data_IF_463373553304
#
_entry.id   IF_463373553304
#
_cell.length_a   1.000
_cell.length_b   1.000
_cell.length_c   1.000
_cell.angle_alpha   90.00
_cell.angle_beta   90.00
_cell.angle_gamma   90.00
#
_symmetry.space_group_name_H-M   'P 1'
#
loop_
_entity.id
_entity.type
_entity.pdbx_description
1 polymer ?
#
# COMPACT_ATOMS: atom_id res chain seq x y z
N UNK A 1 -0.60 -10.97 13.53
CA UNK A 1 0.19 -10.93 14.62
C UNK A 1 -0.48 -10.82 16.36
N UNK A 2 0.26 -11.66 17.37
CA UNK A 2 -0.60 -11.26 18.43
C UNK A 2 -0.04 -10.58 19.24
N UNK A 3 1.04 -9.15 19.28
CA UNK A 3 1.18 -8.13 19.34
C UNK A 3 1.38 -7.58 18.17
N UNK A 4 1.75 -6.34 18.53
CA UNK A 4 2.27 -5.27 17.34
C UNK A 4 3.83 -5.13 17.74
N UNK A 5 4.60 -5.26 16.20
CA UNK A 5 6.16 -5.13 16.12
C UNK A 5 6.65 -4.09 16.88
N UNK A 6 7.78 -4.45 17.66
CA UNK A 6 8.61 -3.05 18.60
C UNK A 6 8.92 -2.46 18.16
N UNK A 7 8.75 -1.62 16.67
CA UNK A 7 9.21 -0.18 15.96
C UNK A 7 7.52 0.42 15.60
N UNK A 8 6.17 -0.15 16.09
CA UNK A 8 4.98 0.59 16.26
C UNK A 8 3.93 0.51 14.82
N UNK A 9 4.84 -0.30 13.78
CA UNK A 9 3.99 -0.54 12.69
C UNK A 9 4.17 -2.17 12.00
N UNK A 10 3.34 -2.03 11.10
CA UNK A 10 3.29 -4.02 10.25
C UNK A 10 3.36 -3.56 8.63
N UNK A 11 4.85 -3.99 8.32
CA UNK A 11 4.67 -3.71 6.65
C UNK A 11 5.46 -4.33 6.83
N UNK A 12 5.10 -4.79 5.11
CA UNK A 12 5.80 -5.68 4.13
C UNK A 12 6.39 -5.01 3.17
N UNK A 13 8.18 -4.76 2.92
CA UNK A 13 8.55 -3.95 2.17
C UNK A 13 9.45 -5.42 1.18
N UNK A 14 9.88 -4.81 -0.27
CA UNK A 14 10.52 -5.59 -1.13
C UNK A 14 11.65 -4.70 -1.16
N UNK A 15 12.58 -4.42 -1.13
CA UNK A 15 14.15 -3.84 -1.62
C UNK A 15 14.58 -4.38 -2.97
N UNK A 16 14.29 -3.71 -4.19
CA UNK A 16 15.02 -4.03 -5.47
C UNK A 16 15.89 -2.91 -6.22
N UNK A 17 16.77 -3.83 -7.06
CA UNK A 17 18.20 -3.07 -7.64
C UNK A 17 17.28 -1.74 -8.73
N UNK A 18 17.54 -0.78 -8.14
CA UNK A 18 16.60 1.03 -8.56
C UNK A 18 17.54 1.04 -9.97
N UNK A 19 18.81 0.34 -10.65
CA UNK A 19 18.97 0.42 -11.70
C UNK A 19 18.29 -0.64 -13.11
N UNK A 20 17.79 -1.61 -12.19
CA UNK A 20 17.28 -2.82 -13.22
C UNK A 20 15.46 -2.75 -13.17
N UNK A 21 15.11 -1.91 -11.83
CA UNK A 21 13.67 -1.65 -11.78
C UNK A 21 13.45 0.23 -11.60
N UNK A 22 13.80 0.72 -12.80
CA UNK A 22 14.09 2.24 -11.85
C UNK A 22 12.76 3.00 -11.87
N UNK A 23 11.92 2.96 -13.15
CA UNK A 23 10.62 3.59 -12.90
C UNK A 23 9.67 3.38 -11.57
N UNK A 24 9.57 3.56 -10.73
CA UNK A 24 8.36 3.65 -9.83
C UNK A 24 7.96 5.03 -9.91
N UNK A 25 6.70 5.48 -9.12
CA UNK A 25 5.78 7.01 -8.89
C UNK A 25 7.56 7.70 -8.19
N UNK A 26 6.91 8.80 -9.26
CA UNK A 26 7.92 10.11 -9.34
C UNK A 26 7.89 11.02 -8.36
N UNK A 27 6.65 10.95 -7.25
CA UNK A 27 7.00 11.79 -6.29
C UNK A 27 7.56 11.36 -5.46
N UNK A 28 7.92 9.89 -4.87
CA UNK A 28 8.47 9.27 -4.34
C UNK A 28 10.06 8.60 -4.74
N UNK A 29 10.41 9.36 -5.72
CA UNK A 29 11.32 9.73 -5.67
C UNK A 29 12.86 10.38 -5.49
N UNK A 30 13.32 10.06 -4.82
CA UNK A 30 14.68 10.51 -4.45
C UNK A 30 15.94 10.82 -5.08
N UNK A 31 15.96 10.62 -6.44
CA UNK A 31 17.18 10.84 -7.11
C UNK A 31 17.50 12.23 -7.53
N UNK A 32 18.56 12.34 -7.53
CA UNK A 32 18.54 14.37 -7.87
C UNK A 32 17.85 15.19 -7.18
N UNK A 33 17.72 14.31 -5.33
CA UNK A 33 17.43 15.70 -4.59
C UNK A 33 18.38 16.41 -4.00
N UNK A 34 18.25 17.49 -3.14
CA UNK A 34 19.30 18.66 -2.86
C UNK A 34 19.54 17.98 -1.29
N UNK A 35 18.58 17.30 -0.57
CA UNK A 35 19.05 17.09 0.70
C UNK A 35 17.37 16.92 1.66
N UNK A 36 17.00 16.70 2.78
CA UNK A 36 15.86 16.47 3.52
C UNK A 36 15.79 18.24 3.80
N UNK A 37 14.23 18.64 3.53
CA UNK A 37 13.95 20.22 3.95
C UNK A 37 12.55 19.69 5.13
N UNK A 38 11.99 18.57 5.79
CA UNK A 38 11.59 18.29 6.95
C UNK A 38 12.03 16.81 7.19
N UNK A 39 12.30 16.56 8.45
CA UNK A 39 12.46 15.75 8.71
C UNK A 39 13.88 14.81 8.33
N UNK A 40 13.66 13.53 7.90
CA UNK A 40 14.52 12.89 6.90
C UNK A 40 13.68 11.99 6.16
N UNK A 41 12.32 12.30 5.66
CA UNK A 41 11.44 11.50 4.94
C UNK A 41 10.94 12.58 3.96
N UNK A 42 11.00 14.06 4.46
CA UNK A 42 10.50 14.80 2.95
C UNK A 42 11.92 15.61 2.35
N UNK A 43 11.57 15.65 0.82
CA UNK A 43 13.31 15.56 0.52
C UNK A 43 12.90 17.19 -0.93
N UNK A 44 13.59 18.04 -0.63
CA UNK A 44 13.54 19.03 -2.11
C UNK A 44 14.26 19.06 -3.12
N UNK A 45 13.94 19.36 -4.56
CA UNK A 45 14.86 19.34 -5.98
C UNK A 45 15.04 20.65 -6.31
N UNK A 46 16.16 20.52 -7.32
CA UNK A 46 16.57 21.66 -7.31
C UNK A 46 15.55 22.80 -8.06
N UNK A 47 14.74 22.34 -8.82
CA UNK A 47 13.71 23.16 -9.84
C UNK A 47 12.98 23.37 -9.00
N UNK A 48 12.81 23.72 -7.48
CA UNK A 48 11.46 23.47 -6.54
C UNK A 48 10.75 22.86 -5.93
N UNK A 49 10.28 21.41 -6.74
CA UNK A 49 9.68 20.24 -6.42
C UNK A 49 10.14 19.58 -5.24
N UNK A 50 9.10 19.10 -4.69
CA UNK A 50 9.66 18.25 -3.32
C UNK A 50 9.28 17.09 -3.26
N UNK A 51 9.87 15.68 -2.70
CA UNK A 51 10.04 14.17 -3.00
C UNK A 51 9.50 13.75 -1.44
N UNK A 52 8.94 12.49 -1.86
CA UNK A 52 8.73 11.87 -0.23
C UNK A 52 7.48 10.38 -0.54
N UNK A 53 8.27 9.50 0.10
CA UNK A 53 7.75 8.28 0.29
C UNK A 53 6.33 8.12 0.49
N UNK A 54 5.88 9.44 1.35
CA UNK A 54 4.17 9.96 1.70
C UNK A 54 3.43 10.34 0.46
N UNK A 55 4.27 10.49 -0.67
CA UNK A 55 3.48 11.40 -1.82
C UNK A 55 2.94 10.60 -3.27
N UNK A 56 2.66 8.73 -2.53
CA UNK A 56 2.15 8.33 -3.55
C UNK A 56 2.23 8.27 -4.78
N UNK A 57 1.42 8.26 -5.46
CA UNK A 57 1.73 8.09 -6.99
C UNK A 57 1.15 9.08 -8.33
N UNK A 58 1.74 10.02 -8.87
CA UNK A 58 1.82 10.78 -9.68
C UNK A 58 0.32 10.42 -10.30
N UNK A 59 0.04 9.66 -11.28
CA UNK A 59 -1.20 9.16 -12.04
C UNK A 59 -2.11 9.07 -11.28
N UNK A 60 -2.19 7.75 -10.27
CA UNK A 60 -3.46 7.39 -9.30
C UNK A 60 -3.93 8.27 -8.32
N UNK A 61 -3.06 9.12 -7.87
CA UNK A 61 -3.59 9.97 -6.50
C UNK A 61 -4.85 9.99 -5.87
N UNK A 62 -6.06 9.31 -6.29
CA UNK A 62 -7.03 8.99 -5.79
C UNK A 62 -7.06 7.31 -5.56
N UNK A 63 -6.30 6.39 -5.50
CA UNK A 63 -5.67 5.43 -5.44
C UNK A 63 -4.62 5.37 -4.22
N UNK A 64 -4.35 6.21 -3.85
CA UNK A 64 -3.66 6.13 -2.33
C UNK A 64 -4.56 5.38 -1.29
N UNK A 65 -6.03 5.59 -1.12
CA UNK A 65 -6.75 4.96 -0.36
C UNK A 65 -6.72 3.70 -0.07
N UNK A 66 -7.14 3.78 1.47
CA UNK A 66 -7.41 2.06 1.34
C UNK A 66 -8.26 1.21 0.91
N UNK A 67 -9.44 2.10 0.16
CA UNK A 67 -10.62 1.54 -0.50
C UNK A 67 -10.57 1.48 -2.32
N UNK A 68 -9.55 2.30 -2.87
CA UNK A 68 -9.06 2.55 -3.90
C UNK A 68 -7.93 1.66 -4.45
N UNK A 69 -7.08 1.45 -3.09
CA UNK A 69 -5.75 0.63 -3.30
C UNK A 69 -6.02 -1.08 -3.90
N UNK A 70 -5.59 -0.85 -4.93
CA UNK A 70 -5.40 -2.28 -5.91
C UNK A 70 -4.54 -2.20 -6.18
N UNK A 71 -3.09 -1.80 -6.51
CA UNK A 71 -1.59 -2.67 -6.82
C UNK A 71 -0.89 -0.97 -6.62
N UNK A 72 0.67 -1.53 -6.34
CA UNK A 72 1.21 -0.31 -6.74
C UNK A 72 2.80 -1.22 -6.91
N UNK A 73 3.83 -0.56 -7.43
CA UNK A 73 4.56 -1.18 -8.15
C UNK A 73 5.76 -0.18 -8.92
N UNK A 74 6.88 -0.51 -9.44
CA UNK A 74 7.68 -0.36 -10.71
C UNK A 74 8.18 -0.82 -11.43
N UNK A 75 8.50 -0.59 -12.45
CA UNK A 75 8.68 -1.30 -13.61
C UNK A 75 10.32 -1.00 -14.26
N UNK A 76 10.84 -1.26 -14.75
CA UNK A 76 12.04 -1.50 -16.15
C UNK A 76 12.04 -1.89 -17.15
N UNK A 77 13.22 -2.17 -17.50
CA UNK A 77 13.21 -3.12 -19.30
C UNK A 77 13.13 -4.22 -19.17
N UNK A 78 11.95 -4.84 -19.56
CA UNK A 78 10.95 -6.20 -19.65
C UNK A 78 10.61 -6.72 -18.29
N UNK A 79 10.87 -6.09 -17.25
CA UNK A 79 10.52 -6.58 -15.91
C UNK A 79 9.55 -5.27 -15.35
N UNK A 80 8.53 -5.61 -14.46
CA UNK A 80 7.54 -5.07 -13.80
C UNK A 80 7.76 -5.96 -12.06
N UNK A 81 7.69 -5.32 -10.73
CA UNK A 81 7.35 -5.47 -9.67
C UNK A 81 6.17 -5.02 -9.09
N UNK A 82 4.93 -6.01 -8.41
CA UNK A 82 3.78 -5.17 -8.38
C UNK A 82 3.43 -5.56 -6.97
N UNK A 83 2.84 -4.84 -5.95
CA UNK A 83 2.06 -5.09 -4.67
C UNK A 83 1.11 -5.49 -5.36
N UNK A 84 0.36 -6.56 -5.09
CA UNK A 84 -1.22 -6.44 -5.43
C UNK A 84 -2.27 -6.36 -3.67
N UNK A 85 -2.97 -5.16 -3.64
CA UNK A 85 -3.39 -5.22 -2.49
C UNK A 85 -5.00 -6.45 -2.66
N UNK A 86 -5.16 -7.55 -1.73
CA UNK A 86 -6.67 -7.74 -1.53
C UNK A 86 -7.00 -6.95 -0.26
N UNK A 87 -8.12 -7.33 0.63
CA UNK A 87 -8.85 -7.12 1.66
C UNK A 87 -7.56 -6.56 2.78
N UNK A 88 -7.83 -5.53 3.01
CA UNK A 88 -7.84 -5.01 4.33
C UNK A 88 -8.48 -5.12 5.42
N UNK A 89 -9.25 -5.51 5.63
CA UNK A 89 -10.17 -6.07 7.04
C UNK A 89 -9.43 -5.61 7.96
N UNK A 90 -8.23 -5.80 8.46
CA UNK A 90 -7.27 -6.12 9.41
C UNK A 90 -6.23 -4.83 9.30
N UNK A 91 -6.13 -3.87 8.16
CA UNK A 91 -5.59 -2.90 8.51
C UNK A 91 -6.30 -1.50 9.71
N UNK A 92 -6.01 -0.63 10.17
CA UNK A 92 -6.11 0.61 10.97
C UNK A 92 -6.26 1.50 10.19
N UNK A 93 -7.55 2.22 10.81
CA UNK A 93 -7.37 3.86 10.01
C UNK A 93 -8.90 3.81 9.42
N UNK A 94 -9.26 3.14 8.58
CA UNK A 94 -10.49 2.85 7.87
C UNK A 94 -10.22 3.10 6.22
N UNK A 95 -11.30 3.41 5.59
CA UNK A 95 -11.51 2.91 4.26
C UNK A 95 -10.57 4.22 3.47
N UNK A 96 -10.24 5.47 3.76
CA UNK A 96 -10.07 6.31 3.74
C UNK A 96 -8.48 6.93 4.44
N UNK A 97 -7.42 5.71 4.56
CA UNK A 97 -6.55 5.61 5.27
C UNK A 97 -5.67 5.50 4.25
N UNK A 98 -4.34 6.64 4.25
CA UNK A 98 -3.26 5.94 3.42
C UNK A 98 -1.88 6.04 3.75
N UNK A 99 -0.67 5.48 2.92
CA UNK A 99 0.28 4.77 3.45
C UNK A 99 1.22 5.07 2.86
N UNK A 100 2.89 4.77 3.03
CA UNK A 100 3.72 4.41 2.03
C UNK A 100 2.94 3.89 1.19
N UNK A 101 3.71 3.77 -0.20
CA UNK A 101 3.24 2.11 -1.15
C UNK A 101 4.72 2.18 -2.09
N UNK A 102 5.47 3.10 -2.17
CA UNK A 102 7.05 3.05 -2.57
C UNK A 102 7.77 4.15 -2.37
N UNK A 103 9.26 4.12 -2.57
CA UNK A 103 10.43 5.20 -2.46
C UNK A 103 11.12 4.41 -3.38
N UNK A 104 11.92 5.51 -3.95
CA UNK A 104 13.65 4.84 -5.20
C UNK A 104 14.35 5.64 -4.35
N UNK A 105 15.73 5.33 -4.44
CA UNK A 105 16.82 6.12 -4.39
C UNK A 105 17.91 5.23 -4.83
N UNK A 106 18.61 4.76 -3.51
CA UNK A 106 19.77 3.59 -3.44
C UNK A 106 19.12 2.43 -3.80
N UNK A 107 17.56 2.06 -3.54
CA UNK A 107 16.67 1.19 -4.00
C UNK A 107 15.76 0.99 -4.35
N UNK A 108 14.86 0.32 -5.03
CA UNK A 108 13.85 0.38 -5.60
C UNK A 108 12.65 0.06 -4.56
N UNK A 109 11.81 0.52 -3.33
CA UNK A 109 11.30 -0.13 -2.07
C UNK A 109 9.69 -0.12 -3.02
N UNK A 110 8.94 -1.23 -2.59
CA UNK A 110 7.81 -1.17 -2.67
C UNK A 110 6.99 -1.89 -1.07
N UNK A 111 6.34 -0.92 -0.85
CA UNK A 111 5.51 -1.82 0.39
C UNK A 111 4.29 -2.00 0.65
N UNK A 112 3.79 -2.84 1.22
CA UNK A 112 2.40 -3.04 1.41
C UNK A 112 2.53 -2.66 3.44
N UNK A 113 1.76 -1.32 4.01
CA UNK A 113 1.95 -1.05 5.42
C UNK A 113 0.52 -1.71 5.51
N UNK A 114 0.35 -2.54 6.39
CA UNK A 114 -0.93 -2.93 7.12
C UNK A 114 -1.67 -2.42 7.85
N UNK A 115 -0.43 -1.86 9.14
CA UNK A 115 -0.87 -0.39 9.65
C UNK A 115 0.57 0.47 9.69
N UNK A 116 0.46 1.33 10.66
CA UNK A 116 1.32 2.51 11.40
C UNK A 116 0.76 3.79 11.97
N UNK A 117 1.44 4.19 12.64
CA UNK A 117 1.11 5.43 13.34
C UNK A 117 1.13 6.63 12.19
N UNK A 118 0.67 6.62 10.95
CA UNK A 118 0.62 7.75 10.31
C UNK A 118 -0.37 8.40 9.49
N UNK A 119 -0.55 9.14 10.83
CA UNK A 119 -2.03 9.78 11.30
C UNK A 119 -3.38 8.73 11.66
N UNK A 120 -3.02 7.99 12.33
CA UNK A 120 -3.46 6.59 12.91
C UNK A 120 -5.03 7.06 13.64
N UNK A 121 -5.66 6.38 13.03
CA UNK A 121 -7.46 6.99 14.18
C UNK A 121 -8.24 5.60 15.10
N UNK A 122 -7.57 4.57 14.59
CA UNK A 122 -7.77 3.29 14.98
C UNK A 122 -6.73 2.37 15.57
N UNK A 123 -7.11 1.85 16.65
CA UNK A 123 -6.27 0.80 17.17
C UNK A 123 -6.06 -0.37 16.58
N UNK A 124 -4.64 -0.65 16.77
CA UNK A 124 -4.43 -1.72 15.93
C UNK A 124 -4.88 -3.42 15.85
N UNK A 125 -5.36 -3.60 14.84
CA UNK A 125 -5.90 -5.10 14.75
C UNK A 125 -4.94 -6.76 15.21
N UNK A 126 -5.22 -7.09 16.38
CA UNK A 126 -4.34 -8.25 16.68
C UNK A 126 -5.10 -9.63 16.68
N UNK A 127 -4.19 -10.46 16.40
CA UNK A 127 -5.19 -12.18 16.36
C UNK A 127 -6.11 -12.04 14.91
N UNK A 128 -5.35 -11.23 14.04
CA UNK A 128 -5.70 -11.52 12.99
C UNK A 128 -5.15 -12.10 11.67
N UNK A 129 -5.55 -12.29 10.79
CA UNK A 129 -4.58 -12.39 9.32
C UNK A 129 -4.54 -11.22 8.92
N UNK A 130 -3.18 -10.59 8.48
CA UNK A 130 -3.45 -8.92 7.68
C UNK A 130 -3.13 -9.65 6.18
N UNK A 131 -3.90 -9.39 5.18
CA UNK A 131 -4.03 -9.98 3.99
C UNK A 131 -5.36 -10.16 3.44
N UNK A 132 -5.79 -11.20 2.25
CA UNK A 132 -4.28 -11.54 0.78
C UNK A 132 -3.88 -10.17 0.54
N UNK A 133 -2.24 -10.37 0.37
CA UNK A 133 -1.73 -9.68 -0.68
C UNK A 133 -0.77 -10.40 -1.69
N UNK A 134 -0.23 -10.00 -2.93
CA UNK A 134 0.56 -10.71 -3.42
C UNK A 134 2.35 -9.39 -3.94
N UNK A 135 2.76 -10.04 -3.78
CA UNK A 135 3.72 -9.64 -4.76
C UNK A 135 4.13 -10.36 -5.98
N UNK A 136 3.76 -9.99 -7.23
CA UNK A 136 4.05 -10.24 -8.66
C UNK A 136 4.62 -9.37 -9.43
N UNK A 137 5.49 -10.54 -10.07
CA UNK A 137 6.55 -10.27 -11.34
C UNK A 137 5.75 -10.90 -12.50
N UNK A 138 6.18 -9.53 -13.58
CA UNK A 138 6.07 -9.27 -15.19
C UNK A 138 6.81 -9.38 -15.77
N UNK A 139 6.88 -8.97 -17.40
CA UNK A 139 7.56 -8.40 -18.16
C UNK A 139 7.43 -6.49 -18.19
N UNK A 140 6.46 -6.79 -17.23
CA UNK A 140 6.85 -4.54 -17.36
C UNK A 140 4.85 -4.17 -16.76
N UNK A 141 3.85 -4.50 -17.55
CA UNK A 141 2.53 -4.56 -17.37
C UNK A 141 2.40 -4.85 -15.65
N UNK A 142 1.39 -4.04 -15.38
CA UNK A 142 0.03 -4.54 -14.04
C UNK A 142 -0.43 -5.53 -14.40
N UNK A 143 -0.42 -6.64 -13.60
CA UNK A 143 -0.96 -8.11 -13.73
C UNK A 143 -2.58 -7.25 -13.92
N UNK A 144 -3.13 -8.15 -14.25
CA UNK A 144 -4.83 -8.64 -14.65
C UNK A 144 -5.54 -8.67 -13.10
N UNK A 145 -6.63 -7.43 -12.64
CA UNK A 145 -7.10 -7.25 -11.45
C UNK A 145 -8.38 -8.16 -11.92
N UNK A 146 -9.26 -8.23 -10.93
CA UNK A 146 -8.84 -8.94 -9.29
C UNK A 146 -7.68 -10.31 -9.67
N UNK A 147 -6.88 -10.46 -8.29
CA UNK A 147 -6.44 -12.18 -8.40
C UNK A 147 -6.97 -12.46 -7.37
N UNK A 148 -7.34 -14.12 -7.58
CA UNK A 148 -7.92 -15.13 -7.23
C UNK A 148 -7.31 -15.61 -6.15
N UNK A 149 -7.32 -15.14 -4.61
CA UNK A 149 -6.88 -15.36 -3.57
C UNK A 149 -7.88 -16.78 -2.29
N UNK A 150 -9.35 -17.14 -3.32
CA UNK A 150 -9.83 -18.70 -2.57
C UNK A 150 -8.86 -19.29 -2.34
N UNK A 151 -8.15 -19.96 -2.90
CA UNK A 151 -7.04 -21.18 -2.86
C UNK A 151 -6.90 -21.25 -1.62
N UNK A 152 -6.40 -20.20 -0.98
CA UNK A 152 -5.61 -20.08 0.50
C UNK A 152 -6.63 -20.59 1.32
N UNK A 153 -7.42 -20.11 1.19
CA UNK A 153 -9.02 -21.33 2.43
C UNK A 153 -8.49 -22.88 2.43
N UNK A 154 -7.37 -23.10 2.15
CA UNK A 154 -7.03 -24.70 1.66
C UNK A 154 -5.75 -25.16 2.54
N UNK A 155 -5.33 -23.78 2.64
CA UNK A 155 -3.86 -24.16 3.51
C UNK A 155 -4.46 -24.32 5.08
N UNK A 156 -5.30 -24.00 5.76
CA UNK A 156 -5.04 -23.92 7.01
C UNK A 156 -4.63 -22.60 7.50
N UNK A 157 -5.05 -21.31 6.94
CA UNK A 157 -3.87 -20.48 7.89
C UNK A 157 -4.97 -19.78 8.97
N UNK A 158 -3.82 -19.56 9.91
CA UNK A 158 -4.29 -19.11 11.02
C UNK A 158 -5.16 -17.60 11.08
N UNK A 159 -6.50 -17.59 11.10
CA UNK A 159 -7.08 -16.14 10.90
C UNK A 159 -7.73 -16.45 9.40
N UNK A 160 -7.44 -17.17 8.66
CA UNK A 160 -8.44 -17.29 7.68
C UNK A 160 -9.98 -17.06 8.00
N UNK A 161 -10.37 -16.40 7.52
CA UNK A 161 -11.96 -16.34 7.16
C UNK A 161 -12.17 -16.02 5.57
N UNK A 162 -13.16 -17.21 5.14
CA UNK A 162 -13.76 -17.40 3.55
C UNK A 162 -14.60 -16.20 2.97
N UNK A 163 -14.28 -15.38 1.89
CA UNK A 163 -14.80 -14.24 1.56
C UNK A 163 -16.69 -14.43 1.79
N UNK A 164 -17.14 -15.74 1.58
CA UNK A 164 -18.89 -15.50 1.59
C UNK A 164 -19.18 -15.28 2.93
N UNK A 165 -18.46 -15.43 3.97
CA UNK A 165 -18.81 -15.12 5.49
C UNK A 165 -18.54 -13.77 5.76
N UNK A 166 -18.23 -12.95 4.94
CA UNK A 166 -18.15 -11.46 5.13
C UNK A 166 -18.89 -10.63 4.49
N UNK A 167 -20.30 -11.01 3.88
CA UNK A 167 -21.38 -9.77 3.66
C UNK A 167 -22.46 -9.59 4.37
N UNK A 168 -22.42 -8.24 4.62
CA UNK A 168 -23.77 -7.48 4.73
C UNK A 168 -24.17 -6.70 3.63
N UNK A 169 -25.70 -7.03 3.80
CA UNK A 169 -26.46 -6.26 2.38
C UNK A 169 -27.65 -5.22 3.19
N UNK A 170 -27.21 -4.02 3.23
CA UNK A 170 -28.19 -3.06 3.49
C UNK A 170 -28.13 -1.83 2.68
N UNK A 171 -29.10 -0.82 2.64
CA UNK A 171 -29.49 0.13 1.78
C UNK A 171 -29.52 1.17 3.04
N UNK A 172 -28.21 2.03 2.04
CA UNK A 172 -28.34 3.82 3.61
C UNK A 172 -29.32 4.52 3.10
N UNK A 173 -30.47 4.73 3.58
CA UNK A 173 -31.72 5.70 2.86
C UNK A 173 -31.51 6.93 3.84
N UNK A 174 -30.88 7.71 3.46
CA UNK A 174 -30.63 9.27 3.91
C UNK A 174 -31.90 10.29 3.67
N UNK A 175 -33.16 10.22 4.80
CA UNK A 175 -34.09 10.88 4.72
C UNK A 175 -34.03 12.13 4.99
N UNK A 176 -33.87 13.08 4.31
CA UNK A 176 -33.97 14.45 4.66
C UNK A 176 -35.08 14.66 4.79
N UNK A 177 -35.57 14.82 6.05
CA UNK A 177 -36.54 15.87 6.22
C UNK A 177 -36.49 17.34 5.87
N UNK A 178 -36.94 18.02 5.24
CA UNK A 178 -37.25 18.98 5.19
C UNK A 178 -38.26 20.14 5.76
N UNK A 179 -37.49 21.01 7.00
CA UNK A 179 -37.81 21.65 7.74
C UNK A 179 -38.56 22.77 7.16
#
# INVERSE_FOLDING_TARGET
>A
PTAEPGVGELRWITRLNSVLIPNGPGPSDLHGTTGAIESTDIFGVADGTTRSKYYGDNITHGKDRAIDLSYNGATGPGIGCWMVFGTRESSSGGPFFRDIENQSGDDQEIYNYMNSGHNQTESYRLNVLHGPYALVFTDGAPPTLPLDFSWMGNLGLNGWISPIRQRSTGALLLMMEHM
#
